data_IF_517101849529
#
_entry.id   IF_517101849529
#
_cell.length_a   1.000
_cell.length_b   1.000
_cell.length_c   1.000
_cell.angle_alpha   90.00
_cell.angle_beta   90.00
_cell.angle_gamma   90.00
#
_symmetry.space_group_name_H-M   'P 1'
#
loop_
_entity.id
_entity.type
_entity.pdbx_description
1 polymer ?
#
# COMPACT_ATOMS: atom_id res chain seq x y z
N UNK A 1 -4.52 -16.52 22.04
CA UNK A 1 -5.07 -15.82 21.46
C UNK A 1 -6.31 -15.93 22.00
N UNK A 2 -6.86 -16.76 22.45
CA UNK A 2 -8.30 -17.49 22.98
C UNK A 2 -8.76 -16.91 23.90
N UNK A 3 -7.58 -16.70 24.88
CA UNK A 3 -7.72 -16.38 26.71
C UNK A 3 -8.13 -15.09 26.36
N UNK A 4 -7.26 -14.11 25.24
CA UNK A 4 -7.69 -12.61 25.46
C UNK A 4 -9.13 -12.14 24.53
N UNK A 5 -9.56 -12.93 23.80
CA UNK A 5 -11.27 -13.10 23.41
C UNK A 5 -12.25 -13.48 24.68
N UNK A 6 -12.32 -14.46 25.16
CA UNK A 6 -12.99 -14.61 26.23
C UNK A 6 -13.09 -13.28 27.15
N UNK A 7 -11.84 -13.51 27.71
CA UNK A 7 -11.35 -11.71 28.63
C UNK A 7 -12.30 -10.53 28.05
N UNK A 8 -12.33 -10.18 26.81
CA UNK A 8 -12.45 -9.42 26.54
C UNK A 8 -14.24 -9.80 26.18
N UNK A 9 -14.79 -10.40 25.85
CA UNK A 9 -16.02 -10.67 25.30
C UNK A 9 -16.69 -10.89 27.09
N UNK A 10 -16.32 -10.89 28.24
CA UNK A 10 -16.32 -11.10 29.57
C UNK A 10 -16.71 -9.61 29.79
N UNK A 11 -15.26 -8.69 29.50
CA UNK A 11 -15.69 -7.26 30.18
C UNK A 11 -16.81 -6.57 29.41
N UNK A 12 -17.10 -6.57 27.90
CA UNK A 12 -18.31 -6.45 27.35
C UNK A 12 -19.29 -6.70 28.05
N UNK A 13 -19.35 -7.82 28.13
CA UNK A 13 -20.80 -8.26 28.52
C UNK A 13 -21.48 -7.91 30.06
N UNK A 14 -20.40 -7.94 30.73
CA UNK A 14 -20.47 -7.34 32.46
C UNK A 14 -20.58 -6.22 32.37
N UNK A 15 -20.45 -5.21 31.31
CA UNK A 15 -20.48 -4.31 31.25
C UNK A 15 -19.32 -3.44 31.93
N UNK A 16 -18.42 -3.86 32.34
CA UNK A 16 -17.41 -3.46 32.74
C UNK A 16 -16.66 -2.00 32.23
N UNK A 17 -16.83 -2.60 30.74
CA UNK A 17 -16.05 -1.29 29.93
C UNK A 17 -17.45 -0.65 29.28
N UNK A 18 -17.96 0.45 29.19
CA UNK A 18 -18.54 1.42 28.95
C UNK A 18 -18.60 1.65 27.40
N UNK A 19 -19.86 1.11 26.72
CA UNK A 19 -19.88 1.22 25.51
C UNK A 19 -19.55 2.41 24.41
N UNK A 20 -20.23 3.22 25.18
CA UNK A 20 -19.52 4.68 24.31
C UNK A 20 -18.02 4.92 24.22
N UNK A 21 -17.60 4.89 25.30
CA UNK A 21 -16.30 5.11 25.50
C UNK A 21 -15.07 4.53 24.26
N UNK A 22 -13.83 5.01 24.50
CA UNK A 22 -12.64 4.47 23.41
C UNK A 22 -12.42 3.52 23.29
N UNK A 23 -12.38 2.49 24.81
CA UNK A 23 -11.90 1.11 25.10
C UNK A 23 -13.32 0.57 24.32
N UNK A 24 -14.85 0.78 25.13
CA UNK A 24 -15.46 0.06 24.78
C UNK A 24 -15.41 0.13 22.88
N UNK A 25 -15.69 0.92 22.29
CA UNK A 25 -15.37 1.03 20.82
C UNK A 25 -14.08 0.19 20.28
N UNK A 26 -12.80 0.76 20.99
CA UNK A 26 -11.88 -1.04 20.26
C UNK A 26 -12.25 -2.07 20.46
N UNK A 27 -13.77 -2.43 21.38
CA UNK A 27 -13.43 -4.24 22.46
C UNK A 27 -14.41 -4.61 20.86
N UNK A 28 -15.79 -4.01 20.19
CA UNK A 28 -16.40 -3.97 19.76
C UNK A 28 -15.51 -4.14 18.18
N UNK A 29 -14.81 -3.38 17.66
CA UNK A 29 -13.75 -3.28 16.40
C UNK A 29 -13.23 -4.41 16.72
N UNK A 30 -12.62 -4.86 17.54
CA UNK A 30 -11.46 -6.41 17.18
C UNK A 30 -12.64 -7.33 17.90
N UNK A 31 -13.49 -7.66 18.60
CA UNK A 31 -14.24 -8.65 18.33
C UNK A 31 -15.25 -9.07 17.32
N UNK A 32 -15.69 -7.84 16.32
CA UNK A 32 -16.15 -8.24 14.83
C UNK A 32 -15.24 -8.54 14.42
N UNK A 33 -14.07 -8.02 13.99
CA UNK A 33 -13.19 -8.27 12.98
C UNK A 33 -11.97 -9.23 13.79
N UNK A 34 -12.21 -10.12 14.45
CA UNK A 34 -11.56 -11.23 15.09
C UNK A 34 -11.03 -11.70 14.29
N UNK A 35 -11.57 -12.59 13.13
CA UNK A 35 -10.79 -13.91 12.42
C UNK A 35 -10.23 -12.94 11.15
N UNK A 36 -10.29 -12.10 10.86
CA UNK A 36 -9.39 -11.21 9.92
C UNK A 36 -8.11 -10.56 10.83
N UNK A 37 -8.39 -9.93 11.97
CA UNK A 37 -7.50 -9.41 12.99
C UNK A 37 -6.35 -10.33 13.73
N UNK A 38 -6.76 -11.55 13.25
CA UNK A 38 -5.57 -12.88 14.23
C UNK A 38 -5.30 -13.44 13.14
N UNK A 39 -5.21 -13.32 11.70
CA UNK A 39 -5.25 -14.26 10.66
C UNK A 39 -3.68 -14.52 10.05
N UNK A 40 -2.51 -13.74 11.01
CA UNK A 40 -1.63 -14.10 10.80
C UNK A 40 -1.07 -15.22 11.89
N UNK A 41 -2.17 -15.82 13.04
CA UNK A 41 -1.88 -17.14 13.54
C UNK A 41 -1.98 -18.26 12.54
N UNK A 42 -2.76 -17.67 11.27
CA UNK A 42 -3.79 -19.28 10.48
C UNK A 42 -2.63 -19.22 8.99
N UNK A 43 -2.15 -18.13 8.25
CA UNK A 43 -1.82 -18.05 7.20
C UNK A 43 -0.48 -17.41 7.79
N UNK A 44 0.76 -18.72 7.38
CA UNK A 44 1.84 -18.21 7.32
C UNK A 44 2.75 -17.30 6.53
N UNK A 45 3.47 -16.41 7.38
CA UNK A 45 4.04 -15.30 6.34
C UNK A 45 2.91 -14.33 6.38
N UNK A 46 1.81 -14.26 6.58
CA UNK A 46 0.79 -13.11 6.94
C UNK A 46 1.62 -12.11 8.14
N UNK A 47 1.68 -10.55 7.85
CA UNK A 47 2.02 -9.55 8.82
C UNK A 47 0.97 -9.42 9.79
N UNK A 48 1.32 -9.08 10.97
CA UNK A 48 0.90 -8.60 12.12
C UNK A 48 0.43 -7.69 11.83
N UNK A 49 0.80 -6.33 11.46
CA UNK A 49 0.30 -5.31 11.60
C UNK A 49 0.18 -5.18 9.76
N UNK A 50 -0.49 -3.83 9.20
CA UNK A 50 -0.47 -3.42 8.07
C UNK A 50 0.41 -1.99 7.35
N UNK A 51 1.54 -2.01 8.39
CA UNK A 51 1.95 -0.55 8.15
C UNK A 51 2.69 -0.52 6.76
N UNK A 52 3.21 -1.32 6.17
CA UNK A 52 3.30 -1.72 4.74
C UNK A 52 3.04 -1.05 3.25
N UNK A 53 1.47 -1.23 3.64
CA UNK A 53 0.28 -1.08 3.23
C UNK A 53 0.13 0.69 3.35
N UNK A 54 0.48 1.11 4.52
CA UNK A 54 -0.38 2.49 4.59
C UNK A 54 1.03 2.87 4.17
N UNK A 55 1.98 2.96 4.16
CA UNK A 55 3.44 3.66 4.07
C UNK A 55 2.78 3.28 2.54
N UNK A 56 2.72 2.74 1.72
CA UNK A 56 2.30 2.52 0.20
C UNK A 56 1.13 3.57 -0.03
N UNK A 57 -0.02 3.88 0.65
CA UNK A 57 -0.61 5.13 0.45
C UNK A 57 -0.42 6.34 0.70
N UNK A 58 0.48 6.42 1.57
CA UNK A 58 0.99 7.59 2.15
C UNK A 58 1.52 8.62 0.67
N UNK A 59 1.76 7.91 -0.06
CA UNK A 59 2.79 8.48 -1.37
C UNK A 59 1.49 9.44 -1.96
N UNK A 60 0.34 8.30 -2.34
CA UNK A 60 -1.09 8.78 -2.70
C UNK A 60 -1.57 9.70 -2.11
N UNK A 61 -1.68 9.87 -0.98
CA UNK A 61 -2.37 10.95 0.16
C UNK A 61 -1.62 12.20 -0.03
N UNK A 62 -0.03 11.96 -0.15
CA UNK A 62 1.02 13.69 -0.20
C UNK A 62 0.41 14.07 -1.36
N UNK A 63 0.54 13.14 -2.55
CA UNK A 63 0.21 13.98 -3.55
C UNK A 63 -1.39 14.23 -3.99
N UNK A 64 -2.22 13.68 -3.44
CA UNK A 64 -3.43 14.62 -2.87
C UNK A 64 -3.39 16.34 -2.64
N UNK A 65 -2.65 16.21 -1.54
CA UNK A 65 -2.43 17.03 -0.70
C UNK A 65 -1.44 18.48 -1.33
N UNK A 66 -0.65 17.92 -2.19
CA UNK A 66 0.39 18.60 -2.74
C UNK A 66 -0.23 19.57 -4.13
N UNK A 67 -1.48 18.70 -4.50
CA UNK A 67 -1.94 19.06 -6.36
C UNK A 67 -2.71 19.99 -5.90
N UNK A 68 -3.64 19.90 -4.72
CA UNK A 68 -5.10 20.46 -4.18
C UNK A 68 -5.98 20.05 -4.98
N UNK A 69 -6.07 20.53 -6.05
CA UNK A 69 -7.02 19.79 -7.17
C UNK A 69 -6.60 20.09 -8.20
N UNK A 70 -7.63 19.09 -9.20
CA UNK A 70 -7.14 18.66 -10.81
C UNK A 70 -8.49 19.21 -11.38
N UNK A 71 -7.84 19.95 -12.49
CA UNK A 71 -8.54 20.73 -13.27
C UNK A 71 -9.40 20.33 -14.55
N UNK A 72 -9.34 18.61 -14.60
CA UNK A 72 -9.98 17.48 -15.47
C UNK A 72 -9.81 16.25 -14.90
N UNK A 73 -10.41 15.74 -15.01
CA UNK A 73 -10.43 14.12 -15.07
C UNK A 73 -9.06 13.43 -16.17
N UNK A 74 -8.95 13.86 -16.71
CA UNK A 74 -7.61 13.37 -17.91
C UNK A 74 -6.34 14.20 -17.17
N UNK A 75 -6.62 15.50 -16.49
CA UNK A 75 -5.23 15.93 -15.36
C UNK A 75 -5.15 15.01 -14.21
N UNK A 76 -5.90 14.65 -13.91
CA UNK A 76 -6.17 13.15 -12.42
C UNK A 76 -5.55 11.75 -13.18
N UNK A 77 -5.91 12.00 -14.27
CA UNK A 77 -5.22 10.22 -14.46
C UNK A 77 -4.05 10.36 -14.51
N UNK A 78 -3.55 11.11 -15.74
CA UNK A 78 -1.70 11.47 -15.69
C UNK A 78 -1.28 11.59 -14.33
N UNK A 79 -1.50 12.29 -13.35
CA UNK A 79 -1.29 12.38 -11.96
C UNK A 79 -1.13 11.01 -11.45
N UNK A 80 -1.67 10.46 -11.62
CA UNK A 80 -2.00 9.18 -11.06
C UNK A 80 -1.04 7.73 -11.80
N UNK A 81 -1.00 7.91 -13.01
CA UNK A 81 -0.15 7.51 -13.67
C UNK A 81 1.10 7.34 -12.95
N UNK A 82 2.08 8.91 -13.30
CA UNK A 82 3.19 9.23 -12.69
C UNK A 82 3.39 8.46 -11.25
N UNK A 83 2.44 8.70 -10.73
CA UNK A 83 2.48 8.27 -9.08
C UNK A 83 2.53 6.78 -8.92
N UNK A 84 2.18 6.26 -10.10
CA UNK A 84 2.27 4.73 -9.93
C UNK A 84 3.52 4.12 -10.36
N UNK A 85 3.77 4.78 -11.31
CA UNK A 85 5.45 4.88 -11.56
C UNK A 85 6.38 5.16 -10.86
N UNK A 86 6.08 6.02 -9.94
CA UNK A 86 6.63 6.18 -8.71
C UNK A 86 6.83 5.41 -7.93
N UNK A 87 5.71 5.83 -7.56
CA UNK A 87 5.53 3.80 -6.44
C UNK A 87 6.28 3.22 -6.90
N UNK A 88 6.54 2.14 -7.81
CA UNK A 88 6.66 0.91 -8.36
C UNK A 88 8.22 0.90 -8.20
N UNK A 89 9.01 1.95 -8.94
CA UNK A 89 10.30 2.09 -9.16
C UNK A 89 11.00 2.36 -7.54
N UNK A 90 10.04 3.19 -6.60
CA UNK A 90 10.24 2.87 -4.61
C UNK A 90 10.44 1.91 -4.93
N UNK A 91 9.73 0.82 -5.01
CA UNK A 91 8.90 -0.57 -4.06
C UNK A 91 10.28 -1.36 -4.43
N UNK A 92 10.90 -1.00 -6.44
CA UNK A 92 11.63 -1.38 -6.65
C UNK A 92 13.74 -1.36 -6.23
N UNK A 93 13.68 -0.27 -5.55
CA UNK A 93 14.77 0.47 -5.19
C UNK A 93 15.34 1.18 -6.03
N UNK A 94 14.45 1.72 -7.24
CA UNK A 94 14.91 2.31 -8.69
C UNK A 94 14.96 3.81 -8.47
N UNK A 95 15.76 4.62 -9.13
CA UNK A 95 15.11 5.87 -9.28
C UNK A 95 14.37 5.84 -10.49
N UNK A 96 13.22 7.08 -10.24
CA UNK A 96 12.22 7.08 -10.94
C UNK A 96 12.09 8.05 -12.42
N UNK A 97 13.46 8.73 -11.91
CA UNK A 97 13.66 9.65 -13.02
C UNK A 97 14.15 9.37 -14.41
N UNK A 98 15.68 8.18 -13.58
CA UNK A 98 16.39 7.61 -14.84
C UNK A 98 15.17 6.18 -15.24
N UNK A 99 14.87 5.68 -14.53
CA UNK A 99 13.53 5.09 -15.51
C UNK A 99 13.00 5.51 -16.52
N UNK A 100 12.41 6.55 -16.08
CA UNK A 100 11.71 7.33 -17.02
C UNK A 100 12.60 7.95 -18.14
N UNK A 101 13.68 8.79 -17.93
CA UNK A 101 14.82 9.16 -19.26
C UNK A 101 14.88 7.52 -19.74
N UNK A 102 15.16 6.20 -19.48
CA UNK A 102 15.32 5.18 -19.92
C UNK A 102 14.77 5.32 -21.50
N UNK A 103 12.97 4.85 -20.54
CA UNK A 103 11.86 4.83 -21.74
C UNK A 103 11.93 5.51 -22.36
N UNK A 104 12.24 6.99 -22.19
CA UNK A 104 11.76 7.87 -23.41
C UNK A 104 12.70 7.89 -24.44
N UNK A 105 14.43 7.62 -23.91
CA UNK A 105 15.15 6.93 -24.87
C UNK A 105 15.37 6.03 -25.97
N UNK A 106 14.85 5.07 -24.99
CA UNK A 106 14.67 4.31 -25.90
C UNK A 106 12.86 3.26 -26.30
N UNK A 107 12.53 4.31 -26.96
CA UNK A 107 11.09 3.97 -27.03
C UNK A 107 10.59 2.96 -28.27
N UNK A 108 11.23 2.59 -29.11
CA UNK A 108 11.05 1.70 -30.03
C UNK A 108 11.28 0.23 -29.39
N UNK A 109 12.19 0.53 -28.62
CA UNK A 109 13.11 -1.06 -28.26
C UNK A 109 11.92 -0.98 -26.79
N UNK A 110 11.27 -0.80 -26.03
CA UNK A 110 10.41 -0.18 -25.09
C UNK A 110 9.10 -0.90 -25.63
N UNK A 111 8.59 -0.69 -26.75
CA UNK A 111 6.99 -0.86 -27.11
C UNK A 111 7.52 -2.38 -28.19
N UNK A 112 8.80 -2.17 -28.34
CA UNK A 112 8.83 -3.92 -28.87
C UNK A 112 8.65 -4.94 -28.13
N UNK A 113 9.86 -4.93 -26.70
CA UNK A 113 9.98 -5.58 -25.87
C UNK A 113 9.98 -5.55 -23.93
N UNK A 114 8.55 -4.97 -23.79
CA UNK A 114 8.19 -4.14 -22.68
C UNK A 114 8.67 -4.87 -21.27
N UNK A 115 8.85 -6.46 -21.39
CA UNK A 115 8.87 -7.24 -20.19
C UNK A 115 10.77 -6.69 -20.09
N UNK A 116 11.75 -6.43 -20.90
CA UNK A 116 12.80 -5.86 -20.58
C UNK A 116 13.16 -4.41 -20.23
N UNK A 117 11.71 -3.98 -19.93
CA UNK A 117 12.01 -2.23 -19.23
C UNK A 117 11.17 -2.46 -18.26
N UNK A 118 11.08 -3.52 -17.11
CA UNK A 118 10.20 -3.08 -15.89
C UNK A 118 11.22 -2.41 -15.34
N UNK A 119 10.89 -1.93 -13.95
CA UNK A 119 11.48 -0.90 -13.38
C UNK A 119 12.76 -1.96 -12.59
N UNK A 120 12.81 -3.18 -13.06
CA UNK A 120 13.45 -3.88 -12.03
C UNK A 120 14.75 -4.59 -13.25
N UNK A 121 14.25 -4.80 -14.28
CA UNK A 121 15.02 -4.70 -15.75
C UNK A 121 15.74 -3.91 -16.55
N UNK A 122 15.26 -3.12 -16.76
CA UNK A 122 15.61 -2.11 -17.76
C UNK A 122 17.41 -1.81 -17.43
N UNK A 123 17.82 -1.78 -16.22
CA UNK A 123 19.30 -1.32 -16.30
C UNK A 123 19.92 -2.60 -16.71
N UNK A 124 19.32 -3.78 -16.53
CA UNK A 124 20.34 -5.33 -17.17
C UNK A 124 20.40 -4.86 -18.71
N UNK A 125 19.22 -4.65 -19.00
CA UNK A 125 18.48 -4.37 -20.39
C UNK A 125 19.87 -3.29 -21.32
N UNK A 126 20.39 -2.39 -20.39
CA UNK A 126 20.79 -1.29 -20.72
C UNK A 126 22.41 -1.39 -20.59
N UNK A 127 22.87 -2.26 -20.11
CA UNK A 127 24.28 -2.84 -20.31
C UNK A 127 24.17 -4.02 -20.93
N UNK A 128 23.29 -4.79 -21.47
CA UNK A 128 23.61 -5.71 -22.43
C UNK A 128 23.25 -4.90 -23.76
N UNK A 129 23.67 -3.74 -24.12
CA UNK A 129 23.23 -3.11 -25.78
C UNK A 129 25.06 -2.38 -25.79
#
# INVERSE_FOLDING_TARGET
MATLKSSMETQRDQREVEPSSSLGKAFRYWLGHWQTLTQFLRVPGAPLDNNTAERALKLIIRQRKNSLFYATAHSAYVASLLTSLIATCTQAGVNAMAYLVALQEHRSAVFANPADWLPWTFQATLASR
#
